data_IF_707866403347
#
_entry.id   IF_707866403347
#
_cell.length_a   1.000
_cell.length_b   1.000
_cell.length_c   1.000
_cell.angle_alpha   90.00
_cell.angle_beta   90.00
_cell.angle_gamma   90.00
#
_symmetry.space_group_name_H-M   'P 1'
#
loop_
_entity.id
_entity.type
_entity.pdbx_description
1 polymer ?
#
# COMPACT_ATOMS: atom_id res chain seq x y z
N UNK A 1 2.84 -3.98 -17.39
CA UNK A 1 2.71 -4.58 -16.21
C UNK A 1 4.00 -3.98 -15.15
N UNK A 2 4.06 -2.81 -14.42
CA UNK A 2 5.43 -2.70 -13.59
C UNK A 2 5.14 -2.79 -12.42
N UNK A 3 4.11 -3.49 -11.59
CA UNK A 3 3.87 -3.75 -10.08
C UNK A 3 4.37 -4.69 -9.19
N UNK A 4 5.21 -5.59 -10.33
CA UNK A 4 5.68 -7.28 -9.95
C UNK A 4 6.97 -7.26 -10.28
N UNK A 5 8.23 -6.67 -10.69
CA UNK A 5 9.24 -6.35 -11.02
C UNK A 5 10.47 -6.40 -10.06
N UNK A 6 11.54 -6.82 -9.96
CA UNK A 6 12.47 -6.63 -8.68
C UNK A 6 12.76 -5.35 -8.78
N UNK A 7 12.75 -4.53 -10.20
CA UNK A 7 13.09 -3.07 -10.53
C UNK A 7 12.10 -1.91 -9.30
N UNK A 8 10.86 -2.77 -9.02
CA UNK A 8 10.34 -1.55 -7.90
C UNK A 8 10.58 -1.70 -6.63
N UNK A 9 10.99 -2.96 -6.61
CA UNK A 9 11.26 -2.84 -4.49
C UNK A 9 12.63 -2.11 -4.62
N UNK A 10 13.43 -1.98 -5.79
CA UNK A 10 14.68 -1.42 -5.71
C UNK A 10 14.14 0.45 -6.02
N UNK A 11 13.02 0.81 -6.30
CA UNK A 11 12.65 1.93 -6.49
C UNK A 11 12.51 2.72 -5.25
N UNK A 12 13.11 4.38 -5.14
CA UNK A 12 13.20 5.31 -3.97
C UNK A 12 11.86 5.56 -3.54
N UNK A 13 11.37 5.88 -2.59
CA UNK A 13 9.69 5.95 -2.10
C UNK A 13 9.32 6.99 -2.95
N UNK A 14 10.19 8.48 -3.17
CA UNK A 14 9.57 9.54 -4.09
C UNK A 14 8.87 8.73 -5.17
N UNK A 15 9.50 8.14 -6.07
CA UNK A 15 8.88 7.14 -7.09
C UNK A 15 7.69 6.39 -6.54
N UNK A 16 7.79 5.53 -5.71
CA UNK A 16 6.89 4.91 -5.47
C UNK A 16 5.89 5.74 -4.77
N UNK A 17 5.96 6.90 -4.49
CA UNK A 17 4.69 7.73 -3.81
C UNK A 17 3.71 8.63 -5.31
N UNK A 18 4.96 8.76 -6.15
CA UNK A 18 4.48 9.39 -6.97
C UNK A 18 3.86 8.15 -7.90
N UNK A 19 3.79 6.83 -7.89
CA UNK A 19 3.08 6.07 -8.61
C UNK A 19 2.05 5.81 -8.33
N UNK A 20 1.27 5.95 -6.76
CA UNK A 20 0.27 5.84 -6.01
C UNK A 20 -0.45 6.57 -6.20
N UNK A 21 0.34 7.94 -5.88
CA UNK A 21 -0.22 9.59 -6.15
C UNK A 21 -1.16 9.81 -7.80
N UNK A 22 -0.10 8.58 -8.45
CA UNK A 22 -0.92 9.11 -9.92
C UNK A 22 -2.05 7.79 -10.53
N UNK A 23 -3.12 8.11 -10.19
CA UNK A 23 -4.07 7.44 -10.76
C UNK A 23 -4.64 7.35 -11.88
N UNK A 24 -3.37 7.83 -13.16
CA UNK A 24 -3.65 7.31 -14.46
C UNK A 24 -2.81 6.13 -14.81
N UNK A 25 -1.53 5.79 -14.17
CA UNK A 25 -0.52 4.25 -13.97
C UNK A 25 -1.65 3.27 -13.98
N UNK A 26 -1.06 2.83 -15.34
CA UNK A 26 -2.12 1.53 -15.36
C UNK A 26 -2.31 0.27 -14.29
N UNK A 27 -1.80 0.43 -13.33
CA UNK A 27 -1.91 -0.23 -12.11
C UNK A 27 -3.55 -0.65 -12.12
N UNK A 28 -3.75 -2.20 -12.34
CA UNK A 28 -4.77 -3.12 -12.42
C UNK A 28 -5.92 -3.37 -11.60
N UNK A 29 -5.49 -2.83 -10.22
CA UNK A 29 -6.17 -2.81 -9.16
C UNK A 29 -5.53 -2.31 -7.72
N UNK A 30 -5.58 -1.51 -7.06
CA UNK A 30 -5.33 -1.10 -6.06
C UNK A 30 -5.18 -2.54 -4.98
N UNK A 31 -5.60 -3.22 -4.90
CA UNK A 31 -4.88 -4.47 -4.13
C UNK A 31 -3.73 -4.69 -4.77
N UNK A 32 -3.14 -4.89 -6.03
CA UNK A 32 -1.69 -5.30 -5.94
C UNK A 32 -0.78 -3.84 -5.50
N UNK A 33 -1.42 -2.73 -5.70
CA UNK A 33 -0.37 -1.44 -5.02
C UNK A 33 -0.30 -1.27 -3.89
N UNK A 34 -1.35 -2.19 -3.16
CA UNK A 34 -1.55 -2.33 -1.72
C UNK A 34 -0.20 -3.53 -1.25
N UNK A 35 -0.12 -4.17 -1.90
CA UNK A 35 0.95 -5.67 -2.25
C UNK A 35 2.32 -5.34 -2.30
N UNK A 36 1.69 -4.43 -3.10
CA UNK A 36 3.85 -3.72 -3.85
C UNK A 36 4.17 -2.62 -2.27
N UNK A 37 3.52 -2.24 -2.20
CA UNK A 37 3.63 -1.49 -0.95
C UNK A 37 3.96 -1.90 0.04
N UNK A 38 3.48 -2.96 1.03
CA UNK A 38 3.68 -3.98 1.57
C UNK A 38 5.13 -4.65 1.55
N UNK A 39 5.08 -5.06 0.39
CA UNK A 39 6.40 -5.51 -0.37
C UNK A 39 7.87 -4.82 0.14
N UNK A 40 7.59 -3.88 -0.42
CA UNK A 40 8.40 -2.41 -0.19
C UNK A 40 9.13 -2.32 0.93
N UNK A 41 7.76 -1.99 1.76
CA UNK A 41 8.57 -1.85 3.36
C UNK A 41 9.11 -3.09 3.94
N UNK A 42 8.29 -4.19 3.38
CA UNK A 42 8.95 -5.87 4.14
C UNK A 42 10.56 -5.36 4.26
N UNK A 43 10.81 -5.24 2.64
CA UNK A 43 12.54 -5.28 2.40
C UNK A 43 13.54 -3.85 3.13
N UNK A 44 12.25 -3.47 3.97
CA UNK A 44 13.39 -2.51 5.09
C UNK A 44 12.03 -1.29 6.20
N UNK A 45 11.70 -2.60 7.23
CA UNK A 45 10.79 -2.39 8.19
C UNK A 45 11.19 -1.14 8.74
N UNK A 46 12.15 -0.83 9.20
CA UNK A 46 12.54 -0.26 10.33
C UNK A 46 12.81 1.25 9.36
N UNK A 47 13.31 2.01 8.45
CA UNK A 47 13.20 3.29 7.59
C UNK A 47 11.64 3.18 6.77
N UNK A 48 10.81 2.56 6.71
CA UNK A 48 9.92 2.43 5.51
C UNK A 48 8.53 2.04 6.08
N UNK A 49 8.29 1.39 7.89
CA UNK A 49 7.82 1.61 7.86
C UNK A 49 6.54 3.36 8.27
N UNK A 50 7.58 4.31 8.95
CA UNK A 50 6.88 5.17 8.62
C UNK A 50 6.54 6.15 7.38
N UNK A 51 6.76 5.75 5.80
CA UNK A 51 6.35 5.92 4.66
C UNK A 51 4.55 5.07 4.23
N UNK A 52 4.31 3.97 5.30
CA UNK A 52 3.62 2.99 5.15
C UNK A 52 2.29 3.83 5.45
N UNK A 53 1.63 4.73 6.12
CA UNK A 53 0.74 5.34 6.60
C UNK A 53 0.23 6.44 5.46
N UNK A 54 1.84 7.04 4.74
CA UNK A 54 1.43 7.95 4.01
C UNK A 54 1.53 7.30 2.64
N UNK A 55 1.62 6.06 2.48
CA UNK A 55 1.92 5.41 0.98
C UNK A 55 -0.20 5.25 0.88
N UNK A 56 -0.30 4.55 1.92
CA UNK A 56 -1.94 3.96 2.24
C UNK A 56 -2.78 5.55 2.54
N UNK A 57 -2.57 6.23 2.65
CA UNK A 57 -3.65 7.58 2.52
C UNK A 57 -3.76 7.98 1.05
N UNK A 58 -2.98 7.67 -0.02
CA UNK A 58 -2.90 7.81 -1.36
C UNK A 58 -3.25 6.90 -2.29
N UNK A 59 -3.97 5.30 -1.57
CA UNK A 59 -4.30 4.57 -1.43
C UNK A 59 -6.02 4.26 -1.52
N UNK A 60 -6.57 4.25 -2.32
CA UNK A 60 -8.29 4.40 -2.45
C UNK A 60 -8.62 3.40 -2.49
N UNK A 61 -8.47 2.85 -0.39
CA UNK A 61 -9.61 1.36 -0.22
C UNK A 61 -10.57 1.98 -0.23
N UNK A 62 -11.89 2.68 -0.75
CA UNK A 62 -12.71 2.42 -1.59
C UNK A 62 -13.08 1.91 -2.70
N UNK A 63 -11.89 1.96 -3.49
CA UNK A 63 -12.05 1.27 -5.08
C UNK A 63 -11.43 -0.34 -4.37
N UNK A 64 -10.91 -0.96 -2.96
CA UNK A 64 -10.83 -2.39 -2.88
C UNK A 64 -11.92 -2.62 -3.08
N UNK A 65 -11.53 -4.03 -3.03
CA UNK A 65 -12.65 -5.16 -2.50
C UNK A 65 -13.25 -4.86 -1.24
N UNK A 66 -14.14 -5.22 -0.54
CA UNK A 66 -13.95 -4.83 0.99
C UNK A 66 -13.92 -6.68 1.28
N UNK A 67 -13.97 -7.82 0.92
CA UNK A 67 -13.31 -8.58 1.52
C UNK A 67 -12.02 -8.58 1.16
N UNK A 68 -10.99 -7.84 0.40
CA UNK A 68 -9.70 -8.20 0.66
C UNK A 68 -9.43 -7.08 1.67
N UNK A 69 -9.70 -6.10 1.95
CA UNK A 69 -9.97 -5.00 3.34
C UNK A 69 -9.42 -6.01 4.33
N UNK A 70 -10.94 -6.57 4.54
CA UNK A 70 -10.61 -7.40 6.07
C UNK A 70 -10.08 -8.46 5.70
N UNK A 71 -10.19 -9.10 4.69
CA UNK A 71 -8.84 -10.54 5.00
C UNK A 71 -7.67 -10.57 4.62
N UNK A 72 -7.25 -9.62 3.65
CA UNK A 72 -5.73 -9.53 3.49
C UNK A 72 -5.31 -7.80 4.38
N UNK A 73 -5.46 -6.67 4.11
CA UNK A 73 -5.28 -5.58 5.15
C UNK A 73 -5.11 -5.65 6.47
N UNK A 74 -6.48 -5.98 6.87
CA UNK A 74 -6.39 -6.17 8.68
C UNK A 74 -5.92 -7.38 9.38
N UNK A 75 -5.74 -8.28 8.23
CA UNK A 75 -4.80 -8.96 8.88
C UNK A 75 -3.18 -9.14 8.90
N UNK A 76 -3.28 -8.12 7.92
CA UNK A 76 -1.39 -7.37 7.99
C UNK A 76 -0.78 -6.74 9.23
N UNK A 77 0.18 -7.51 9.79
CA UNK A 77 0.42 -6.72 11.34
C UNK A 77 0.76 -5.68 11.43
N UNK A 78 1.63 -5.16 9.98
CA UNK A 78 1.91 -3.63 9.60
C UNK A 78 0.87 -2.49 9.50
N UNK A 79 -0.50 -3.21 9.24
CA UNK A 79 -1.71 -2.27 9.19
C UNK A 79 -1.97 -2.27 10.55
N UNK A 80 -2.21 -3.23 11.19
CA UNK A 80 -2.80 -2.89 12.40
C UNK A 80 -1.93 -2.41 13.44
N UNK A 81 -0.59 -2.19 13.52
CA UNK A 81 0.74 -2.16 14.04
C UNK A 81 0.58 -0.11 13.89
N UNK A 82 0.31 0.46 12.53
CA UNK A 82 -0.12 1.76 12.47
C UNK A 82 -1.11 2.12 12.84
N UNK A 83 -1.98 2.96 13.52
CA UNK A 83 -3.14 3.61 13.84
C UNK A 83 -3.68 4.51 12.66
N UNK A 84 -3.15 5.26 11.35
CA UNK A 84 -3.54 5.95 10.74
C UNK A 84 -4.22 4.66 9.86
N UNK A 85 -3.03 3.75 9.37
CA UNK A 85 -3.53 2.55 8.41
C UNK A 85 -4.55 2.08 8.92
N UNK A 86 -5.00 1.21 10.18
CA UNK A 86 -6.03 0.69 10.68
C UNK A 86 -7.37 1.86 10.67
N UNK A 87 -7.52 3.14 10.95
CA UNK A 87 -8.28 4.13 10.74
C UNK A 87 -8.80 4.33 9.28
N UNK A 88 -7.90 4.25 8.31
CA UNK A 88 -8.41 4.06 7.10
C UNK A 88 -8.60 3.26 6.49
N UNK A 89 -8.94 1.87 6.87
CA UNK A 89 -9.41 1.36 6.89
C UNK A 89 -10.85 0.21 7.58
N UNK A 90 -10.81 1.12 8.42
CA UNK A 90 -12.05 1.20 9.09
C UNK A 90 -13.05 2.11 8.78
N UNK A 91 -12.17 3.39 8.03
CA UNK A 91 -13.62 3.89 7.46
C UNK A 91 -13.80 3.72 5.84
N UNK A 92 -13.13 2.79 5.09
CA UNK A 92 -13.41 2.18 4.31
C UNK A 92 -14.47 0.79 3.74
N UNK A 93 -14.17 0.18 5.58
CA UNK A 93 -15.16 -1.05 5.71
C UNK A 93 -16.64 -0.85 5.59
#
# INVERSE_FOLDING_TARGET
DVVCTEEFYQLPVDRLIELISNEELHVRSEEQVFTAVVQWIKFDLATRQQFLAKLLEHVRFSLCNPKFIVDTISKDELVMTDAACRNFVDEAK
#
